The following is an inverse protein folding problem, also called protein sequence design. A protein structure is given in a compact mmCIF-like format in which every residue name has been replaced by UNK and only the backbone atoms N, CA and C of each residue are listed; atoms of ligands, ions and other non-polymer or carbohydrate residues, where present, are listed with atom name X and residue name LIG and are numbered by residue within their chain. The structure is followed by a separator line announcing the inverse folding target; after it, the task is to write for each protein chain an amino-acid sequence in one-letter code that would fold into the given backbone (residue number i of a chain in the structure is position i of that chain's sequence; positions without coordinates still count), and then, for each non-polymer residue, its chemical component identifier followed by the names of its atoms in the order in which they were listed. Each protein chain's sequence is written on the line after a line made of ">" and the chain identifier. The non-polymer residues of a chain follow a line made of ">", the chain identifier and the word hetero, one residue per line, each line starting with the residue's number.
data_IF_388244570754
#
_entry.id   IF_388244570754
#
_cell.length_a   1.000
_cell.length_b   1.000
_cell.length_c   1.000
_cell.angle_alpha   90.00
_cell.angle_beta   90.00
_cell.angle_gamma   90.00
#
_symmetry.space_group_name_H-M   'P 1'
#
loop_
_entity.id
_entity.type
_entity.pdbx_description
1 polymer ?
#
# COMPACT_ATOMS: atom_id res chain seq x y z
N UNK A 1 -50.66 1.79 -11.07
CA UNK A 1 -49.88 0.46 -10.47
C UNK A 1 -48.67 0.46 -11.26
N UNK A 2 -47.57 0.60 -10.77
CA UNK A 2 -46.65 0.32 -9.84
C UNK A 2 -45.27 -0.59 -10.41
N UNK A 3 -44.84 0.59 -11.56
CA UNK A 3 -43.78 -0.31 -12.07
C UNK A 3 -42.38 0.26 -11.21
N UNK A 4 -42.10 -1.16 -10.46
CA UNK A 4 -40.92 -1.13 -9.93
C UNK A 4 -39.67 -2.62 -10.58
N UNK A 5 -39.00 -2.32 -11.40
CA UNK A 5 -38.08 -3.09 -11.91
C UNK A 5 -36.91 -2.56 -10.75
N UNK A 6 -36.80 -3.01 -10.21
CA UNK A 6 -35.67 -3.59 -10.03
C UNK A 6 -34.35 -2.49 -9.55
N UNK A 7 -33.61 -1.52 -9.57
CA UNK A 7 -32.05 -0.83 -9.45
C UNK A 7 -31.23 -1.68 -9.37
N UNK A 8 -30.46 -2.62 -10.09
CA UNK A 8 -29.73 -3.53 -10.24
C UNK A 8 -27.90 -3.21 -9.85
N UNK A 9 -27.54 -1.76 -10.06
CA UNK A 9 -26.53 -1.03 -10.15
C UNK A 9 -25.86 -0.51 -8.66
N UNK A 10 -26.57 -1.40 -7.14
CA UNK A 10 -25.55 -0.82 -5.87
C UNK A 10 -24.47 -2.40 -5.44
N UNK A 11 -24.61 -3.63 -6.27
CA UNK A 11 -24.10 -4.50 -5.58
C UNK A 11 -22.75 -4.97 -6.35
N UNK A 12 -22.55 -4.53 -7.53
CA UNK A 12 -22.02 -4.56 -8.19
C UNK A 12 -19.50 -3.86 -8.31
N UNK A 13 -20.18 -2.69 -7.67
CA UNK A 13 -19.07 -2.06 -7.26
C UNK A 13 -18.14 -2.60 -5.90
N UNK A 14 -18.42 -3.21 -5.31
CA UNK A 14 -17.39 -3.38 -4.49
C UNK A 14 -16.34 -4.54 -4.24
N UNK A 15 -16.91 -5.73 -5.51
CA UNK A 15 -16.06 -6.81 -5.84
C UNK A 15 -15.53 -6.92 -6.64
N UNK A 16 -15.09 -5.75 -7.77
CA UNK A 16 -14.74 -5.38 -9.33
C UNK A 16 -13.13 -5.20 -9.17
N UNK A 17 -12.52 -5.80 -8.72
CA UNK A 17 -10.49 -5.38 -8.39
C UNK A 17 -9.96 -6.82 -8.97
N UNK A 18 -10.29 -7.84 -9.44
CA UNK A 18 -9.91 -8.70 -10.01
C UNK A 18 -9.05 -8.67 -10.80
N UNK A 19 -8.60 -7.91 -11.49
CA UNK A 19 -8.30 -7.27 -12.85
C UNK A 19 -6.69 -7.17 -12.95
N UNK A 20 -6.00 -8.54 -13.13
CA UNK A 20 -4.41 -8.20 -12.48
C UNK A 20 -3.85 -7.04 -13.94
N UNK A 21 -3.33 -6.12 -12.65
CA UNK A 21 -2.58 -4.82 -14.03
C UNK A 21 -1.66 -6.17 -15.20
N UNK A 22 -1.78 -4.96 -16.34
CA UNK A 22 -0.81 -5.68 -17.04
C UNK A 22 0.87 -5.37 -17.01
N UNK A 23 1.02 -4.03 -16.13
CA UNK A 23 2.60 -3.56 -15.66
C UNK A 23 2.48 -3.68 -14.11
N UNK A 24 3.75 -3.65 -13.78
CA UNK A 24 4.02 -3.31 -12.38
C UNK A 24 3.34 -1.59 -12.33
N UNK A 25 3.21 -1.22 -11.33
CA UNK A 25 2.97 -0.09 -10.80
C UNK A 25 2.96 0.15 -9.18
N UNK A 26 2.84 1.33 -8.94
CA UNK A 26 2.95 1.79 -7.39
C UNK A 26 2.08 3.26 -7.38
N UNK A 27 0.93 2.63 -6.39
CA UNK A 27 0.32 3.84 -5.72
C UNK A 27 0.66 4.48 -4.61
N UNK A 28 1.59 5.90 -5.07
CA UNK A 28 1.44 6.62 -4.24
C UNK A 28 0.70 7.18 -2.77
N UNK A 29 0.56 6.71 -1.69
CA UNK A 29 -0.12 7.61 -0.60
C UNK A 29 0.93 8.41 -0.05
N UNK A 30 1.39 9.05 1.22
CA UNK A 30 1.55 10.27 1.43
C UNK A 30 3.11 9.73 2.44
N UNK A 31 4.44 10.53 2.14
CA UNK A 31 5.28 10.66 3.15
C UNK A 31 6.54 9.84 2.58
N UNK A 32 6.16 8.94 1.30
CA UNK A 32 7.32 8.39 0.60
C UNK A 32 6.48 6.78 1.27
N UNK A 33 5.44 6.49 1.51
CA UNK A 33 4.89 5.28 1.20
C UNK A 33 3.91 5.00 0.51
N UNK A 34 4.28 3.53 -0.19
CA UNK A 34 3.61 3.62 -1.69
C UNK A 34 2.97 2.08 -1.62
N UNK A 35 2.08 1.84 -2.50
CA UNK A 35 1.59 0.51 -2.22
C UNK A 35 2.43 -0.05 -3.46
N UNK A 36 2.96 -0.77 -3.84
CA UNK A 36 3.54 -1.95 -4.76
C UNK A 36 2.60 -3.03 -5.81
N UNK A 37 1.97 -2.92 -6.98
CA UNK A 37 1.20 -3.56 -7.18
C UNK A 37 2.10 -4.39 -8.31
N UNK A 38 2.42 -6.03 -7.69
CA UNK A 38 2.77 -6.58 -9.42
C UNK A 38 1.91 -6.75 -10.15
N UNK A 39 2.47 -7.43 -11.32
CA UNK A 39 1.86 -7.42 -12.44
C UNK A 39 0.64 -8.76 -12.55
N UNK A 40 1.67 -9.84 -11.25
CA UNK A 40 0.68 -10.83 -10.96
C UNK A 40 -0.11 -10.89 -9.75
N UNK A 41 -0.84 -9.46 -9.47
CA UNK A 41 -1.60 -8.86 -8.20
C UNK A 41 -0.79 -9.13 -7.01
N UNK A 42 0.09 -9.46 -6.79
CA UNK A 42 1.04 -9.06 -5.04
C UNK A 42 0.79 -7.44 -5.30
N UNK A 43 0.52 -7.56 -4.22
CA UNK A 43 0.38 -5.72 -3.20
C UNK A 43 1.16 -5.91 -2.12
N UNK A 44 2.63 -4.66 -2.13
CA UNK A 44 3.49 -4.85 -1.14
C UNK A 44 3.07 -3.65 -0.50
N UNK A 45 3.55 -2.85 0.61
CA UNK A 45 3.56 -2.08 1.11
C UNK A 45 5.26 -1.85 1.24
N UNK A 46 5.56 -0.15 0.71
CA UNK A 46 7.16 -0.13 0.32
C UNK A 46 7.00 1.29 1.02
N UNK A 47 8.20 1.77 1.67
CA UNK A 47 8.41 2.89 2.46
C UNK A 47 10.04 3.48 1.80
N UNK A 48 9.91 4.58 1.32
CA UNK A 48 11.31 5.42 0.83
C UNK A 48 11.75 6.18 1.88
N UNK A 49 13.28 6.01 2.38
CA UNK A 49 13.67 7.12 3.13
C UNK A 49 15.08 7.77 2.73
N UNK A 50 15.33 8.42 3.37
CA UNK A 50 17.19 8.75 3.31
C UNK A 50 17.57 8.09 4.62
N UNK A 51 18.80 7.35 4.65
CA UNK A 51 19.78 6.47 5.37
C UNK A 51 21.33 7.36 4.98
N UNK A 52 21.70 8.29 5.95
CA UNK A 52 23.42 9.07 5.60
C UNK A 52 23.20 9.18 4.39
N UNK A 53 21.99 10.15 4.21
CA UNK A 53 22.61 10.87 3.34
C UNK A 53 22.05 9.91 1.55
N UNK A 54 22.33 8.63 1.66
CA UNK A 54 21.54 7.70 0.68
C UNK A 54 20.04 7.25 0.39
N UNK A 55 19.58 7.71 -0.62
CA UNK A 55 18.00 6.95 -0.98
C UNK A 55 17.75 5.68 -0.55
N UNK A 56 16.87 5.01 0.46
CA UNK A 56 17.00 3.60 0.70
C UNK A 56 15.16 3.38 0.25
N UNK A 57 15.14 1.73 0.43
CA UNK A 57 13.91 1.47 0.50
C UNK A 57 13.87 0.39 1.65
N UNK A 58 12.46 0.11 1.80
CA UNK A 58 12.18 -1.37 3.04
C UNK A 58 10.74 -1.73 2.03
N UNK A 59 10.63 -2.88 2.56
CA UNK A 59 9.41 -3.45 2.74
C UNK A 59 8.56 -3.69 3.88
N UNK A 60 7.52 -3.01 4.13
CA UNK A 60 6.88 -2.70 4.95
C UNK A 60 5.96 -4.31 5.28
N UNK A 61 5.71 -4.65 4.73
CA UNK A 61 4.52 -6.29 4.36
C UNK A 61 3.84 -6.01 3.04
N UNK A 62 3.24 -7.05 3.08
CA UNK A 62 2.18 -7.38 1.93
C UNK A 62 0.92 -7.32 2.48
N UNK A 63 -0.23 -6.56 1.29
CA UNK A 63 -1.66 -6.36 1.52
C UNK A 63 -2.11 -7.85 1.54
N UNK A 64 -3.45 -8.13 2.33
CA UNK A 64 -4.20 -7.41 3.06
C UNK A 64 -3.95 -7.41 4.25
N UNK A 65 -2.35 -8.16 4.60
CA UNK A 65 -1.81 -8.69 6.09
C UNK A 65 -1.96 -7.46 6.95
N UNK A 66 -1.30 -6.52 6.26
CA UNK A 66 -1.11 -5.11 6.52
C UNK A 66 -1.66 -4.18 5.79
N UNK A 67 -2.87 -3.63 6.59
CA UNK A 67 -4.01 -2.11 6.54
C UNK A 67 -3.33 -0.48 5.94
N UNK A 68 -3.79 -0.09 5.35
CA UNK A 68 -3.25 1.19 5.50
C UNK A 68 -2.57 1.99 6.80
N UNK A 69 -3.74 1.96 7.78
CA UNK A 69 -3.34 1.82 8.76
C UNK A 69 -2.28 1.38 9.26
N UNK A 70 -1.97 0.38 9.72
CA UNK A 70 -1.22 -0.35 10.13
C UNK A 70 0.57 0.03 9.30
N UNK A 71 0.41 0.42 7.91
CA UNK A 71 1.65 0.61 7.17
C UNK A 71 1.81 1.76 7.37
N UNK A 72 0.93 3.14 7.73
CA UNK A 72 1.07 4.11 8.32
C UNK A 72 1.94 4.05 9.77
N UNK A 73 2.05 3.45 10.53
CA UNK A 73 2.22 2.86 11.92
C UNK A 73 3.65 2.71 11.14
N UNK A 74 4.28 1.52 10.91
CA UNK A 74 4.99 0.77 10.40
C UNK A 74 6.21 1.96 10.24
N UNK A 75 5.62 3.28 9.33
CA UNK A 75 6.24 3.88 8.90
C UNK A 75 6.92 4.90 9.57
N UNK A 76 6.20 4.90 10.60
CA UNK A 76 6.25 6.32 11.51
C UNK A 76 7.10 5.52 12.70
N UNK A 77 7.16 4.78 12.62
CA UNK A 77 8.00 3.29 13.58
C UNK A 77 9.78 4.14 12.60
N UNK A 78 9.17 3.55 11.98
CA UNK A 78 10.75 3.72 11.00
C UNK A 78 11.40 4.83 10.67
N UNK A 79 10.76 5.97 10.62
CA UNK A 79 11.33 7.19 10.72
C UNK A 79 11.93 7.98 11.59
N UNK A 80 11.09 6.85 13.18
CA UNK A 80 11.53 7.37 14.64
C UNK A 80 13.19 6.61 14.74
N UNK A 81 13.03 5.32 14.03
CA UNK A 81 14.60 4.36 13.77
C UNK A 81 15.57 5.26 13.56
N UNK A 82 15.09 5.98 12.13
CA UNK A 82 16.16 6.49 11.13
C UNK A 82 16.45 7.83 11.56
N UNK A 83 15.64 8.80 12.52
CA UNK A 83 16.08 9.99 13.35
C UNK A 83 16.88 9.37 14.82
N UNK A 84 16.92 8.40 15.22
CA UNK A 84 17.46 7.81 16.38
C UNK A 84 19.08 7.37 15.49
N UNK A 85 19.20 7.58 13.91
CA UNK A 85 20.16 7.11 13.67
C UNK A 85 20.63 5.42 13.60
N UNK A 86 19.36 4.64 13.80
CA UNK A 86 19.15 3.27 13.46
C UNK A 86 18.66 2.88 12.13
N UNK A 87 19.44 1.36 11.52
CA UNK A 87 19.36 1.10 10.48
C UNK A 87 18.02 0.30 10.26
N UNK A 88 16.75 1.30 9.52
CA UNK A 88 15.56 0.34 10.03
C UNK A 88 15.65 -1.08 9.17
N UNK A 89 16.42 -1.19 7.94
CA UNK A 89 16.47 -2.74 7.72
C UNK A 89 17.05 -3.63 8.02
N UNK A 90 18.36 -3.44 8.98
CA UNK A 90 18.41 -4.42 10.30
C UNK A 90 17.66 -5.31 11.28
N UNK A 91 16.55 -4.70 11.25
CA UNK A 91 15.29 -4.87 12.14
C UNK A 91 14.66 -5.91 11.52
#
# INVERSE_FOLDING_TARGET
>A
MSGVFFCALSYWYVHSQRKKPRKNYSLKDMDGLHLFVSSKGAKSWHFRFNWLGKPARISLGMYPEISLKDARLARDQVRALVAKGADPRAA
#
